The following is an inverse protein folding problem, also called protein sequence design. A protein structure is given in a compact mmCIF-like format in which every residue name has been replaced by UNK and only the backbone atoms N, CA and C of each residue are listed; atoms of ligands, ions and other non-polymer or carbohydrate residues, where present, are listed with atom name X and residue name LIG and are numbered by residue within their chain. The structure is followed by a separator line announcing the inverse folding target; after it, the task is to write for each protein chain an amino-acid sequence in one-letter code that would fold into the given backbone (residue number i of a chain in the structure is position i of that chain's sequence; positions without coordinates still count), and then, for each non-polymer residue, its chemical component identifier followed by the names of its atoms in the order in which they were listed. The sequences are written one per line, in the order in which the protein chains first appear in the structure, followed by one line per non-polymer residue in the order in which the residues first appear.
data_IF_634427505136
#
_entry.id   IF_634427505136
#
_cell.length_a   1.000
_cell.length_b   1.000
_cell.length_c   1.000
_cell.angle_alpha   90.00
_cell.angle_beta   90.00
_cell.angle_gamma   90.00
#
_symmetry.space_group_name_H-M   'P 1'
#
loop_
_entity.id
_entity.type
_entity.pdbx_description
1 polymer ?
#
# COMPACT_ATOMS: atom_id res chain seq x y z
N UNK A 1 -21.14 -5.69 3.13
CA UNK A 1 -19.89 -6.29 3.60
C UNK A 1 -18.30 -5.50 3.47
N UNK A 2 -18.20 -5.02 4.82
CA UNK A 2 -17.07 -3.86 4.65
C UNK A 2 -16.07 -4.09 3.59
N UNK A 3 -15.30 -3.65 3.18
CA UNK A 3 -14.70 -4.42 2.04
C UNK A 3 -13.11 -4.29 2.67
N UNK A 4 -13.41 -5.56 3.40
CA UNK A 4 -12.38 -6.09 4.61
C UNK A 4 -10.82 -6.13 3.96
N UNK A 5 -10.65 -6.34 3.03
CA UNK A 5 -8.88 -6.33 2.37
C UNK A 5 -8.55 -5.18 1.97
N UNK A 6 -9.46 -4.21 1.62
CA UNK A 6 -9.04 -2.53 1.49
C UNK A 6 -8.81 -1.54 2.96
N UNK A 7 -9.64 -2.10 3.79
CA UNK A 7 -9.44 -1.52 5.40
C UNK A 7 -8.32 -2.46 5.94
N UNK A 8 -7.29 -3.68 5.48
CA UNK A 8 -6.36 -3.84 5.84
C UNK A 8 -5.32 -3.21 5.25
N UNK A 9 -5.22 -2.64 3.88
CA UNK A 9 -4.43 -2.43 3.60
C UNK A 9 -3.83 -0.84 3.60
N UNK A 10 -5.32 0.01 3.99
CA UNK A 10 -5.12 1.19 4.00
C UNK A 10 -4.22 1.27 5.53
N UNK A 11 -4.54 0.15 6.50
CA UNK A 11 -4.09 0.21 7.77
C UNK A 11 -2.47 0.08 7.59
N UNK A 12 -2.06 -0.61 6.63
CA UNK A 12 -0.81 -0.89 6.84
C UNK A 12 0.24 0.17 6.10
N UNK A 13 -0.56 0.66 4.87
CA UNK A 13 0.13 1.47 4.36
C UNK A 13 0.11 2.91 5.04
N UNK A 14 -1.08 3.27 5.94
CA UNK A 14 -1.11 4.25 6.66
C UNK A 14 0.18 4.43 7.62
N UNK A 15 0.68 3.05 8.35
CA UNK A 15 1.46 2.96 9.13
C UNK A 15 2.83 2.82 8.65
N UNK A 16 2.94 2.08 7.41
CA UNK A 16 4.51 2.85 6.97
C UNK A 16 4.56 4.03 6.31
N UNK A 17 3.66 4.92 6.33
CA UNK A 17 3.59 6.38 5.78
C UNK A 17 3.81 7.31 6.98
N UNK A 18 2.99 6.42 8.17
CA UNK A 18 4.22 7.10 9.71
C UNK A 18 5.32 6.97 9.91
N UNK A 19 5.94 5.84 9.29
CA UNK A 19 7.03 5.41 9.31
C UNK A 19 7.98 6.05 8.22
N UNK A 20 7.47 6.87 7.92
CA UNK A 20 8.35 7.47 6.52
C UNK A 20 9.06 6.40 5.37
N UNK A 21 8.00 5.58 5.48
CA UNK A 21 9.00 4.40 4.18
C UNK A 21 8.76 4.63 3.05
N UNK A 22 7.77 5.90 2.82
CA UNK A 22 7.75 6.37 1.24
C UNK A 22 8.32 7.98 1.05
N UNK A 23 9.13 8.32 1.49
CA UNK A 23 9.79 9.44 2.05
C UNK A 23 10.66 9.81 0.46
N UNK A 24 10.94 8.81 -0.16
CA UNK A 24 11.71 8.89 -1.42
C UNK A 24 11.04 9.21 -2.50
N UNK A 25 9.49 8.29 -2.57
CA UNK A 25 8.54 9.01 -2.92
C UNK A 25 8.59 10.21 -3.91
N UNK A 26 8.23 10.76 -5.09
CA UNK A 26 7.87 12.06 -5.40
C UNK A 26 6.83 12.80 -4.61
N UNK A 27 6.65 14.07 -4.33
CA UNK A 27 5.29 14.72 -4.03
C UNK A 27 4.03 13.91 -4.23
N UNK A 28 3.66 14.16 -5.66
CA UNK A 28 2.65 13.70 -6.56
C UNK A 28 2.31 12.44 -6.25
N UNK A 29 3.65 11.40 -6.24
CA UNK A 29 3.31 10.40 -5.15
C UNK A 29 2.54 10.21 -4.75
N UNK A 30 2.76 10.62 -3.03
CA UNK A 30 3.03 10.85 -1.93
C UNK A 30 1.45 11.73 -1.80
N UNK A 31 0.99 12.73 -2.90
CA UNK A 31 -0.50 13.15 -2.57
C UNK A 31 -1.71 12.28 -2.80
N UNK A 32 -1.22 11.23 -4.17
CA UNK A 32 -1.91 10.49 -4.63
C UNK A 32 -2.25 9.15 -3.42
N UNK A 33 -1.10 8.80 -3.04
CA UNK A 33 -1.18 7.77 -1.76
C UNK A 33 -2.40 8.20 -1.14
N UNK A 34 -2.19 9.30 -0.13
CA UNK A 34 -2.89 10.25 0.95
C UNK A 34 -4.20 9.79 0.26
N UNK A 35 -4.47 10.55 -1.59
CA UNK A 35 -5.68 10.30 -1.51
C UNK A 35 -6.55 8.85 -1.39
N UNK A 36 -5.89 8.20 -2.23
CA UNK A 36 -6.14 6.69 -2.06
C UNK A 36 -6.73 6.40 -0.61
N UNK A 37 -5.52 6.26 0.67
CA UNK A 37 -6.28 6.43 1.78
C UNK A 37 -7.94 7.14 2.47
N UNK A 38 -7.62 8.62 1.83
CA UNK A 38 -8.30 8.87 1.80
C UNK A 38 -10.19 8.39 1.63
N UNK A 39 -9.97 8.22 0.56
CA UNK A 39 -11.05 7.70 -0.48
C UNK A 39 -11.35 6.44 0.48
N UNK A 40 -10.62 5.38 0.60
CA UNK A 40 -10.94 4.32 0.90
C UNK A 40 -11.18 3.71 2.55
N UNK A 41 -11.08 4.83 2.97
CA UNK A 41 -11.37 5.50 4.30
C UNK A 41 -12.80 6.17 4.34
N UNK A 42 -13.67 6.22 3.59
CA UNK A 42 -14.37 7.23 3.41
C UNK A 42 -15.75 6.36 3.55
N UNK A 43 -16.61 6.45 4.17
CA UNK A 43 -18.14 5.20 4.29
C UNK A 43 -19.12 5.61 3.42
N UNK A 44 -19.27 6.36 2.82
CA UNK A 44 -19.90 6.69 2.07
C UNK A 44 -19.25 6.99 0.02
N UNK A 45 -18.41 5.84 -0.06
CA UNK A 45 -17.61 5.81 -1.71
C UNK A 45 -18.34 5.10 -2.67
N UNK A 46 -18.55 5.29 -4.10
CA UNK A 46 -18.81 4.43 -5.11
C UNK A 46 -17.68 3.03 -5.04
N UNK A 47 -18.41 2.27 -5.29
CA UNK A 47 -17.82 0.59 -5.87
C UNK A 47 -16.42 1.28 -6.76
N UNK A 48 -17.11 2.04 -7.91
CA UNK A 48 -15.49 2.08 -8.77
C UNK A 48 -14.79 2.90 -8.25
N UNK A 49 -15.16 4.18 -7.16
CA UNK A 49 -13.85 4.96 -6.56
C UNK A 49 -13.03 4.00 -5.61
N UNK A 50 -13.68 3.40 -4.53
CA UNK A 50 -12.69 1.99 -3.65
C UNK A 50 -12.38 1.26 -4.85
N UNK A 51 -12.63 0.80 -6.22
CA UNK A 51 -11.46 -0.02 -7.08
C UNK A 51 -10.57 0.99 -7.82
N UNK A 52 -10.66 2.01 -8.34
CA UNK A 52 -9.88 2.69 -8.86
C UNK A 52 -8.83 2.53 -7.30
N UNK A 53 -8.85 3.32 -6.44
CA UNK A 53 -8.17 4.25 -5.17
C UNK A 53 -7.19 2.87 -4.63
N UNK A 54 -8.18 1.10 -4.68
CA UNK A 54 -7.53 0.69 -4.77
C UNK A 54 -6.13 0.18 -5.16
N UNK A 55 -6.45 -0.11 -6.29
CA UNK A 55 -5.58 -0.64 -7.49
C UNK A 55 -3.92 0.51 -7.51
N UNK A 56 -4.53 1.99 -7.16
CA UNK A 56 -3.41 2.82 -7.21
C UNK A 56 -2.97 2.76 -5.83
N UNK A 57 -3.36 2.40 -4.92
CA UNK A 57 -2.75 2.55 -3.43
C UNK A 57 -1.75 1.11 -3.67
N UNK A 58 -2.33 0.27 -4.36
CA UNK A 58 -1.45 -1.41 -4.66
C UNK A 58 -0.23 -0.77 -5.50
N UNK A 59 -0.39 -0.25 -6.26
CA UNK A 59 0.80 0.00 -7.30
C UNK A 59 1.84 1.07 -6.63
N UNK A 60 1.48 1.78 -5.91
CA UNK A 60 2.22 3.08 -5.28
C UNK A 60 2.98 2.14 -4.18
N UNK A 61 2.09 1.24 -3.32
CA UNK A 61 2.63 0.23 -2.46
C UNK A 61 3.77 -0.61 -3.15
N UNK A 62 3.41 -1.01 -4.32
CA UNK A 62 4.67 -1.78 -5.17
C UNK A 62 5.90 -1.45 -5.82
N UNK A 63 5.99 -0.23 -5.99
CA UNK A 63 6.64 0.40 -6.56
C UNK A 63 7.52 1.07 -5.82
N UNK A 64 7.60 1.08 -4.30
CA UNK A 64 8.28 1.58 -3.11
C UNK A 64 8.99 1.02 -2.47
N UNK A 65 10.29 0.90 -2.42
CA UNK A 65 11.15 0.38 -1.68
C UNK A 65 11.47 0.76 -0.69
N UNK A 66 10.82 -0.62 0.62
CA UNK A 66 9.87 -0.26 2.21
C UNK A 66 11.17 -1.02 2.80
N UNK A 67 12.32 -1.30 2.64
CA UNK A 67 13.56 -1.99 3.51
C UNK A 67 13.98 -0.44 3.72
N UNK A 68 13.39 0.48 4.59
CA UNK A 68 14.10 1.40 4.89
C UNK A 68 14.13 1.10 6.60
N UNK A 69 15.20 2.23 7.10
CA UNK A 69 15.38 1.87 8.52
C UNK A 69 14.37 1.96 9.69
N UNK A 70 13.47 2.98 9.37
CA UNK A 70 12.26 3.25 9.95
C UNK A 70 11.37 2.16 10.14
N UNK A 71 11.16 0.81 8.93
CA UNK A 71 10.33 0.11 8.85
C UNK A 71 10.47 -0.58 9.59
N UNK A 72 9.31 -1.52 10.21
CA UNK A 72 9.46 -2.78 11.27
C UNK A 72 9.55 -3.85 10.31
N UNK A 73 9.91 -5.05 10.51
CA UNK A 73 9.45 -6.44 9.81
C UNK A 73 7.72 -6.62 10.30
N UNK A 74 6.78 -6.25 11.03
CA UNK A 74 5.54 -6.31 11.50
C UNK A 74 4.94 -5.45 10.93
N UNK A 75 4.97 -4.16 10.35
CA UNK A 75 4.72 -3.14 9.66
C UNK A 75 4.36 -4.02 7.93
N UNK A 76 5.83 -4.59 7.57
CA UNK A 76 6.17 -4.64 6.08
C UNK A 76 5.45 -6.30 6.23
N UNK A 77 5.26 -6.99 7.14
CA UNK A 77 4.26 -8.38 6.81
C UNK A 77 2.85 -8.21 7.11
N UNK A 78 2.10 -6.84 7.75
CA UNK A 78 1.08 -6.09 7.39
C UNK A 78 0.16 -5.52 6.30
N UNK A 79 1.17 -5.10 5.59
CA UNK A 79 1.72 -4.88 4.29
C UNK A 79 1.33 -6.00 3.48
N UNK A 80 2.60 -6.99 3.25
CA UNK A 80 2.14 -7.70 2.36
C UNK A 80 1.16 -8.76 2.56
N UNK A 81 0.75 -9.24 3.74
CA UNK A 81 -0.36 -9.86 4.14
C UNK A 81 -1.99 -9.33 3.52
N UNK A 82 -1.93 -7.96 3.58
CA UNK A 82 -3.18 -6.89 2.65
C UNK A 82 -3.04 -7.20 1.72
N UNK A 83 -1.72 -7.05 0.83
CA UNK A 83 -1.49 -7.13 -0.84
C UNK A 83 -2.13 -8.56 -1.07
N UNK A 84 -1.78 -9.99 -0.38
CA UNK A 84 -2.20 -10.87 -0.57
C UNK A 84 -3.31 -11.28 -1.43
N UNK A 85 -4.20 -10.41 -0.37
CA UNK A 85 -5.73 -10.65 -0.66
C UNK A 85 -6.26 -10.53 -2.51
N UNK A 86 -5.53 -9.36 -2.89
CA UNK A 86 -5.26 -9.01 -4.28
C UNK A 86 -4.48 -9.71 -4.89
N UNK A 87 -3.77 -10.93 -4.85
CA UNK A 87 -3.10 -11.76 -5.70
C UNK A 87 -1.72 -10.75 -6.07
N UNK A 88 -1.37 -10.12 -5.10
CA UNK A 88 0.07 -9.42 -4.98
C UNK A 88 0.96 -9.98 -4.08
N UNK A 89 2.02 -10.81 -5.02
CA UNK A 89 2.90 -11.82 -4.09
C UNK A 89 3.46 -10.84 -4.21
N UNK A 90 4.42 -10.48 -2.48
CA UNK A 90 5.25 -9.97 -1.80
C UNK A 90 6.63 -10.45 -3.01
N UNK A 91 6.94 -11.86 -3.50
CA UNK A 91 8.44 -11.87 -4.00
C UNK A 91 8.78 -11.72 -5.44
N UNK A 92 7.92 -11.13 -5.91
CA UNK A 92 8.38 -10.82 -6.97
C UNK A 92 9.44 -8.92 -7.31
N UNK A 93 9.69 -8.65 -5.97
CA UNK A 93 10.64 -7.89 -6.00
C UNK A 93 12.34 -8.28 -5.66
N UNK A 94 12.30 -9.63 -5.56
CA UNK A 94 13.58 -9.94 -4.90
C UNK A 94 14.47 -11.53 -6.37
N UNK A 95 13.86 -11.09 -7.65
CA UNK A 95 14.50 -11.63 -8.75
C UNK A 95 14.94 -11.34 -9.94
N UNK A 96 15.96 -10.17 -9.70
CA UNK A 96 16.94 -9.82 -10.84
C UNK A 96 18.17 -9.40 -9.89
N UNK A 97 19.40 -9.94 -9.35
CA UNK A 97 20.17 -10.44 -10.42
C UNK A 97 20.75 -11.99 -9.67
N UNK A 98 20.72 -12.70 -10.96
CA UNK A 98 21.45 -13.97 -11.31
C UNK A 98 22.34 -13.85 -11.92
N UNK A 99 23.89 -14.37 -11.83
CA UNK A 99 25.43 -14.15 -12.64
C UNK A 99 25.96 -13.08 -12.60
#
# INVERSE_FOLDING_TARGET
MKNVPYHLLVNAAGQLMQQHAFDHLTDDKLSRMQNCIRTLSQEAVTKEAINASGHELLALCREADLYVDTTTPQSLQQLFAAMSYFGVDAQSAVTEEVY
#
